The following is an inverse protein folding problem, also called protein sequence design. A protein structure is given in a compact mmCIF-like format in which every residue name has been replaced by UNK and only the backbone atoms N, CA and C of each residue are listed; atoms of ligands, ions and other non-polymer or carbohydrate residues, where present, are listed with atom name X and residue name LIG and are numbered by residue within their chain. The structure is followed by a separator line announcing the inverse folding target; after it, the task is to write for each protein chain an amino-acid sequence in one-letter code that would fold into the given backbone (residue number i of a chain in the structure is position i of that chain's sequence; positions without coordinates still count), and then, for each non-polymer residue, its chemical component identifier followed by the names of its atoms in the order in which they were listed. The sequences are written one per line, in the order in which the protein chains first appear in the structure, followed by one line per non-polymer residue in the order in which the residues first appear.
data_IF_141144359004
#
_entry.id   IF_141144359004
#
_cell.length_a   1.000
_cell.length_b   1.000
_cell.length_c   1.000
_cell.angle_alpha   90.00
_cell.angle_beta   90.00
_cell.angle_gamma   90.00
#
_symmetry.space_group_name_H-M   'P 1'
#
loop_
_entity.id
_entity.type
_entity.pdbx_description
1 polymer ?
#
# COMPACT_ATOMS: atom_id res chain seq x y z
N UNK A 1 -0.08 -29.96 -3.73
CA UNK A 1 -1.53 -29.04 -4.61
C UNK A 1 -1.20 -27.50 -3.74
N UNK A 2 -1.68 -26.38 -4.74
CA UNK A 2 -1.33 -25.06 -4.53
C UNK A 2 -1.56 -25.16 -2.89
N UNK A 3 -0.86 -24.30 -1.91
CA UNK A 3 -1.12 -23.78 -0.44
C UNK A 3 -2.24 -23.26 -0.66
N UNK A 4 -3.38 -23.55 0.20
CA UNK A 4 -4.52 -23.20 0.44
C UNK A 4 -4.29 -22.49 1.61
N UNK A 5 -4.07 -20.95 1.96
CA UNK A 5 -3.63 -20.25 3.21
C UNK A 5 -5.40 -19.88 3.25
N UNK A 6 -6.22 -20.08 4.33
CA UNK A 6 -7.73 -19.57 4.32
C UNK A 6 -7.47 -18.79 5.08
N UNK A 7 -7.03 -18.04 5.67
CA UNK A 7 -6.65 -16.63 6.16
C UNK A 7 -6.67 -15.54 5.42
N UNK A 8 -6.48 -15.43 4.00
CA UNK A 8 -5.73 -14.89 2.78
C UNK A 8 -6.26 -15.09 1.88
N UNK A 9 -5.92 -13.44 1.00
CA UNK A 9 -6.81 -13.18 0.12
C UNK A 9 -5.62 -12.10 -1.00
N UNK A 10 -5.63 -13.13 -2.05
CA UNK A 10 -4.88 -12.68 -3.16
C UNK A 10 -5.68 -11.86 -3.92
N UNK A 11 -5.65 -10.46 -4.32
CA UNK A 11 -6.32 -9.10 -5.34
C UNK A 11 -5.20 -9.12 -6.43
N UNK A 12 -5.62 -9.32 -7.45
CA UNK A 12 -4.95 -9.05 -8.76
C UNK A 12 -5.18 -8.02 -9.23
N UNK A 13 -5.14 -6.91 -9.46
CA UNK A 13 -5.11 -5.69 -10.07
C UNK A 13 -4.58 -4.92 -10.22
N UNK A 14 -4.50 -3.25 -10.27
CA UNK A 14 -3.84 -2.19 -9.43
C UNK A 14 -4.52 -1.66 -8.30
N UNK A 15 -3.72 -0.62 -7.90
CA UNK A 15 -4.03 -0.65 -6.48
C UNK A 15 -5.50 0.24 -6.28
N UNK A 16 -5.74 1.22 -7.06
CA UNK A 16 -7.44 1.39 -7.02
C UNK A 16 -8.64 0.79 -6.70
N UNK A 17 -8.65 -0.62 -8.11
CA UNK A 17 -8.82 -1.75 -7.78
C UNK A 17 -8.69 -2.77 -6.45
N UNK A 18 -7.47 -2.24 -5.98
CA UNK A 18 -6.73 -2.68 -4.87
C UNK A 18 -8.07 -2.73 -3.18
N UNK A 19 -8.01 -1.12 -2.87
CA UNK A 19 -8.52 -0.28 -2.42
C UNK A 19 -10.15 -0.59 -2.32
N UNK A 20 -10.48 -0.92 -3.56
CA UNK A 20 -12.40 -1.39 -3.43
C UNK A 20 -12.35 -2.91 -3.23
N UNK A 21 -11.45 -3.34 -3.83
CA UNK A 21 -11.54 -4.79 -3.63
C UNK A 21 -11.61 -4.82 -1.74
N UNK A 22 -10.56 -4.24 -0.75
CA UNK A 22 -10.33 -4.76 0.35
C UNK A 22 -11.70 -4.21 1.15
N UNK A 23 -12.03 -3.45 0.50
CA UNK A 23 -13.26 -2.07 1.31
C UNK A 23 -14.32 -3.50 1.20
N UNK A 24 -14.54 -4.15 0.12
CA UNK A 24 -15.62 -5.37 -0.11
C UNK A 24 -15.46 -6.42 0.91
N UNK A 25 -14.29 -6.54 0.89
CA UNK A 25 -13.93 -7.82 2.21
C UNK A 25 -13.71 -7.48 3.62
N UNK A 26 -13.30 -6.47 3.97
CA UNK A 26 -13.00 -5.28 5.38
C UNK A 26 -14.81 -5.53 5.69
N UNK A 27 -15.74 -5.16 5.01
CA UNK A 27 -17.15 -5.11 5.32
C UNK A 27 -17.35 -3.80 6.70
N UNK A 28 -17.22 -4.03 7.54
CA UNK A 28 -17.59 -3.13 8.93
C UNK A 28 -15.98 -3.11 9.80
N UNK A 29 -15.33 -3.93 9.44
CA UNK A 29 -14.29 -3.89 10.01
C UNK A 29 -13.20 -2.90 9.50
N UNK A 30 -11.83 -2.82 10.28
CA UNK A 30 -11.05 -1.97 9.49
C UNK A 30 -9.74 -2.60 9.70
N UNK A 31 -8.65 -1.86 9.14
CA UNK A 31 -7.39 -2.98 8.86
C UNK A 31 -6.46 -2.24 10.60
N UNK A 32 -5.91 -2.52 10.73
CA UNK A 32 -5.18 -3.24 11.76
C UNK A 32 -3.33 -2.65 11.54
N UNK A 33 -2.87 -3.30 9.99
CA UNK A 33 -1.70 -3.02 9.90
C UNK A 33 -1.97 -2.97 8.11
N UNK A 34 -0.94 -2.29 7.20
CA UNK A 34 -0.86 -2.19 5.93
C UNK A 34 0.82 -2.25 5.80
N UNK A 35 1.07 -3.09 4.94
CA UNK A 35 2.61 -3.15 4.22
C UNK A 35 2.31 -2.52 3.01
N UNK A 36 3.14 -1.18 2.98
CA UNK A 36 2.98 -0.72 1.00
C UNK A 36 4.57 -0.64 0.86
N UNK A 37 4.74 -1.92 -0.22
CA UNK A 37 5.66 -1.69 -1.69
C UNK A 37 5.01 -1.28 -2.81
N UNK A 38 5.16 -0.73 -2.96
CA UNK A 38 4.01 -0.35 -4.46
C UNK A 38 4.84 0.36 -5.74
N UNK A 39 5.57 1.46 -5.45
CA UNK A 39 6.64 1.61 -6.81
C UNK A 39 7.89 2.40 -6.64
N UNK A 40 8.84 2.62 -5.17
CA UNK A 40 9.71 3.13 -4.68
C UNK A 40 9.56 4.76 -4.95
N UNK A 41 8.16 5.21 -5.35
CA UNK A 41 7.94 6.68 -6.13
C UNK A 41 6.96 7.39 -5.03
N UNK A 42 7.37 8.77 -4.10
CA UNK A 42 6.88 9.53 -3.58
C UNK A 42 5.49 9.89 -3.52
N UNK A 43 5.15 10.11 -5.04
CA UNK A 43 3.97 10.09 -5.01
C UNK A 43 2.89 8.98 -5.17
N UNK A 44 3.23 8.54 -5.92
CA UNK A 44 2.28 7.16 -6.04
C UNK A 44 1.92 6.41 -4.24
N UNK A 45 2.86 6.73 -3.79
CA UNK A 45 2.99 6.01 -2.37
C UNK A 45 1.98 7.08 -1.37
N UNK A 46 1.82 8.43 -1.75
CA UNK A 46 1.26 8.87 -1.16
C UNK A 46 -0.47 8.83 -1.28
N UNK A 47 -0.75 8.62 -2.92
CA UNK A 47 -1.69 8.51 -3.23
C UNK A 47 -2.50 7.23 -2.65
N UNK A 48 -2.00 5.69 -2.47
CA UNK A 48 -2.47 5.00 -2.16
C UNK A 48 -2.36 4.97 -0.58
N UNK A 49 -1.36 5.64 0.14
CA UNK A 49 -1.83 6.15 1.88
C UNK A 49 -3.21 7.13 1.77
N UNK A 50 -3.72 7.70 0.98
CA UNK A 50 -4.95 8.72 0.63
C UNK A 50 -6.05 7.70 0.64
N UNK A 51 -6.00 6.34 -0.34
CA UNK A 51 -7.16 5.98 -0.34
C UNK A 51 -7.28 4.85 0.60
N UNK A 52 -6.13 4.10 0.78
CA UNK A 52 -6.43 3.53 2.42
C UNK A 52 -6.55 3.79 3.67
N UNK A 53 -6.64 5.39 3.71
CA UNK A 53 -6.49 5.99 5.32
C UNK A 53 -8.21 5.76 5.58
N UNK A 54 -9.04 5.59 4.80
CA UNK A 54 -10.39 5.64 5.37
C UNK A 54 -10.96 4.24 5.61
N UNK A 55 -10.08 3.46 5.69
CA UNK A 55 -9.96 1.69 5.99
C UNK A 55 -9.29 1.59 6.88
N UNK A 56 -8.90 1.99 7.49
CA UNK A 56 -7.70 2.26 8.97
C UNK A 56 -8.21 2.27 10.18
N UNK A 57 -7.93 1.37 11.46
CA UNK A 57 -8.69 1.55 12.39
C UNK A 57 -8.17 2.43 13.07
N UNK A 58 -8.17 2.82 14.37
CA UNK A 58 -8.14 3.74 15.47
C UNK A 58 -5.97 4.05 15.46
N UNK A 59 -6.36 2.58 16.05
CA UNK A 59 -4.86 2.18 16.22
C UNK A 59 -4.01 1.51 15.16
N UNK A 60 -3.76 1.90 14.41
CA UNK A 60 -3.19 1.45 13.03
C UNK A 60 -1.56 1.58 13.14
N UNK A 61 -0.91 0.69 12.08
CA UNK A 61 0.30 0.27 11.79
C UNK A 61 0.82 0.72 10.09
N UNK A 62 1.18 1.46 9.67
CA UNK A 62 1.71 1.84 8.12
C UNK A 62 2.98 1.51 7.95
N UNK A 63 3.65 0.44 7.53
CA UNK A 63 4.84 0.35 6.89
C UNK A 63 4.68 0.33 5.56
N UNK A 64 5.92 1.13 5.42
CA UNK A 64 5.88 2.23 3.77
C UNK A 64 7.54 1.71 3.88
N UNK A 65 7.62 1.08 2.52
CA UNK A 65 9.19 1.00 2.02
C UNK A 65 9.41 1.91 0.92
N UNK A 66 8.71 2.82 0.73
CA UNK A 66 8.96 4.00 -0.69
C UNK A 66 9.99 4.75 -0.16
N UNK A 67 10.68 5.35 -1.00
CA UNK A 67 11.68 6.42 -0.60
C UNK A 67 10.54 7.36 -0.70
N UNK A 68 10.76 8.08 0.22
CA UNK A 68 9.67 9.35 0.86
C UNK A 68 10.73 10.22 0.12
N UNK A 69 10.16 11.70 0.46
CA UNK A 69 10.91 12.86 -0.07
C UNK A 69 12.07 13.01 0.78
N UNK A 70 12.48 12.81 2.35
CA UNK A 70 13.29 13.30 3.26
C UNK A 70 14.34 11.70 3.23
N UNK A 71 14.14 10.87 1.93
CA UNK A 71 15.03 10.13 1.67
C UNK A 71 15.74 10.31 0.48
N UNK A 72 15.50 11.42 -0.35
CA UNK A 72 15.62 12.15 -1.86
C UNK A 72 17.03 12.68 -1.40
N UNK A 73 17.88 11.79 -1.73
CA UNK A 73 19.55 12.76 -1.97
C UNK A 73 19.21 14.40 -2.47
N UNK A 74 19.61 14.96 -2.44
CA UNK A 74 19.83 16.51 -3.34
C UNK A 74 20.47 16.09 -4.61
N UNK A 75 21.64 14.75 -4.37
CA UNK A 75 22.22 14.62 -5.57
C UNK A 75 22.17 13.21 -6.52
N UNK A 76 20.68 12.75 -6.56
CA UNK A 76 20.09 11.55 -7.06
C UNK A 76 20.31 11.90 -8.31
N UNK A 77 21.16 11.14 -9.41
CA UNK A 77 21.46 11.64 -10.70
C UNK A 77 20.21 11.37 -11.36
N UNK A 78 19.63 11.98 -12.60
CA UNK A 78 18.22 12.37 -13.25
C UNK A 78 18.19 11.00 -14.02
N UNK A 79 17.82 9.85 -14.01
CA UNK A 79 18.17 8.76 -14.55
C UNK A 79 18.36 7.26 -13.92
N UNK A 80 18.43 7.28 -12.41
CA UNK A 80 17.96 5.52 -11.63
C UNK A 80 16.82 5.52 -11.71
N UNK A 81 16.02 5.72 -12.25
CA UNK A 81 14.33 4.70 -12.35
C UNK A 81 14.24 5.25 -13.70
N UNK A 82 14.01 4.00 -14.31
CA UNK A 82 13.37 4.09 -15.48
C UNK A 82 12.18 2.98 -15.44
#
# INVERSE_FOLDING_TARGET
APFKFTNFRFLHCDSLGAVAGVKRLLGARKLGVVFQDSSHHAEPSRLEWQYYQPLLAEQYVWVCDDITEAFRMTDEPLGMVG
#
